data_IF_912501496549
#
_entry.id   IF_912501496549
#
_cell.length_a   1.000
_cell.length_b   1.000
_cell.length_c   1.000
_cell.angle_alpha   90.00
_cell.angle_beta   90.00
_cell.angle_gamma   90.00
#
_symmetry.space_group_name_H-M   'P 1'
#
loop_
_entity.id
_entity.type
_entity.pdbx_description
1 polymer ?
#
# COMPACT_ATOMS: atom_id res chain seq x y z
N UNK A 1 -1.51 -6.54 -17.17
CA UNK A 1 -1.72 -5.42 -17.35
C UNK A 1 -0.75 -4.48 -17.82
N UNK A 2 0.33 -5.17 -18.96
CA UNK A 2 1.73 -4.41 -19.61
C UNK A 2 0.91 -3.69 -20.66
N UNK A 3 -0.04 -4.07 -21.23
CA UNK A 3 -0.74 -3.23 -22.39
C UNK A 3 -1.10 -1.67 -22.19
N UNK A 4 -1.61 -1.89 -20.86
CA UNK A 4 -2.12 -0.57 -19.86
C UNK A 4 -1.12 0.31 -19.26
N UNK A 5 0.28 0.12 -19.65
CA UNK A 5 1.21 0.67 -18.60
C UNK A 5 1.34 2.01 -19.61
N UNK A 6 1.36 2.99 -18.19
CA UNK A 6 1.43 4.41 -19.09
C UNK A 6 2.60 4.73 -19.22
N UNK A 7 3.37 5.97 -19.99
CA UNK A 7 4.26 6.17 -19.87
C UNK A 7 4.06 8.19 -18.80
N UNK A 8 4.51 7.89 -18.05
CA UNK A 8 4.44 9.16 -16.77
C UNK A 8 5.28 10.57 -17.35
N UNK A 9 4.56 11.72 -17.21
CA UNK A 9 5.11 12.74 -17.49
C UNK A 9 5.07 13.65 -15.94
N UNK A 10 6.58 14.70 -16.10
CA UNK A 10 6.99 15.27 -14.98
C UNK A 10 6.05 16.60 -14.92
N UNK A 11 5.56 16.89 -13.71
CA UNK A 11 4.82 17.91 -13.21
C UNK A 11 3.32 17.77 -12.95
N UNK A 12 2.75 16.45 -14.03
CA UNK A 12 1.50 15.99 -13.87
C UNK A 12 1.38 14.82 -13.62
N UNK A 13 1.80 13.40 -13.53
CA UNK A 13 2.07 12.41 -12.69
C UNK A 13 3.43 12.09 -11.80
N UNK A 14 3.93 12.56 -11.64
CA UNK A 14 5.62 12.93 -10.93
C UNK A 14 5.54 14.49 -10.47
N UNK A 15 6.15 14.16 -9.21
CA UNK A 15 6.39 16.03 -8.81
C UNK A 15 7.75 15.79 -8.44
N UNK A 16 9.11 16.89 -8.02
CA UNK A 16 10.01 17.16 -7.35
C UNK A 16 11.10 16.45 -8.05
N UNK A 17 12.57 16.17 -8.13
CA UNK A 17 13.48 14.93 -8.62
C UNK A 17 12.62 13.62 -8.55
N UNK A 18 12.91 13.50 -10.40
CA UNK A 18 12.30 11.90 -10.44
C UNK A 18 13.32 11.82 -11.40
N UNK A 19 13.44 10.22 -11.38
CA UNK A 19 14.02 9.37 -11.71
C UNK A 19 13.01 8.21 -12.86
N UNK A 20 13.47 8.08 -14.39
CA UNK A 20 12.13 7.43 -15.17
C UNK A 20 12.92 5.67 -15.33
N UNK A 21 12.41 4.91 -15.31
CA UNK A 21 12.76 3.46 -16.05
C UNK A 21 11.57 3.36 -17.01
N UNK A 22 11.99 2.52 -18.53
CA UNK A 22 11.42 2.34 -19.71
C UNK A 22 11.02 1.21 -19.43
N UNK A 23 9.89 0.39 -20.04
CA UNK A 23 9.84 -0.82 -19.94
C UNK A 23 9.61 -1.37 -21.39
N UNK A 24 9.53 -2.41 -21.53
CA UNK A 24 9.55 -3.17 -22.89
C UNK A 24 8.14 -4.15 -22.62
N UNK A 25 6.56 -3.99 -23.52
CA UNK A 25 5.32 -4.70 -23.43
C UNK A 25 5.69 -5.65 -24.64
N UNK A 26 4.74 -6.56 -24.86
CA UNK A 26 4.71 -7.43 -26.09
C UNK A 26 2.76 -6.74 -26.21
N UNK A 27 3.11 -6.64 -27.51
CA UNK A 27 1.39 -6.02 -28.08
C UNK A 27 1.03 -7.71 -28.51
N UNK A 28 -0.27 -7.31 -28.34
CA UNK A 28 -1.40 -8.99 -29.23
C UNK A 28 -0.69 -9.05 -30.55
N UNK A 29 0.20 -8.98 -31.07
CA UNK A 29 1.00 -9.69 -32.32
C UNK A 29 2.36 -10.17 -32.14
N UNK A 30 2.86 -10.21 -30.82
CA UNK A 30 3.99 -10.57 -29.92
C UNK A 30 5.15 -9.81 -30.60
N UNK A 31 5.15 -8.76 -31.32
CA UNK A 31 6.12 -7.91 -30.91
C UNK A 31 6.12 -6.85 -30.10
N UNK A 32 7.63 -6.63 -29.56
CA UNK A 32 8.45 -5.92 -28.79
C UNK A 32 7.58 -4.26 -28.81
N UNK A 33 7.13 -3.77 -27.67
CA UNK A 33 6.87 -2.44 -27.57
C UNK A 33 7.60 -1.75 -26.55
N UNK A 34 9.04 -0.73 -27.05
CA UNK A 34 9.46 -0.07 -25.65
C UNK A 34 8.04 1.80 -25.16
N UNK A 35 8.00 1.24 -24.10
CA UNK A 35 7.07 2.52 -23.64
C UNK A 35 7.92 3.37 -22.39
N UNK A 36 8.02 4.47 -22.30
CA UNK A 36 9.02 5.84 -22.01
C UNK A 36 8.50 5.73 -20.44
N UNK A 37 9.35 6.12 -19.70
CA UNK A 37 8.80 6.42 -17.97
C UNK A 37 7.90 5.61 -17.45
N UNK A 38 8.20 5.07 -17.70
CA UNK A 38 6.65 3.69 -17.16
C UNK A 38 6.92 3.54 -15.60
N UNK A 39 7.89 3.57 -14.80
CA UNK A 39 8.38 3.32 -13.80
C UNK A 39 8.63 4.73 -13.20
N UNK A 40 8.32 5.36 -12.23
CA UNK A 40 8.84 6.72 -11.56
C UNK A 40 9.28 6.50 -10.31
N UNK A 41 11.00 6.80 -10.25
CA UNK A 41 11.51 6.52 -8.92
C UNK A 41 11.67 7.65 -8.05
N UNK A 42 11.65 8.26 -7.06
CA UNK A 42 11.71 9.46 -6.38
C UNK A 42 11.62 9.50 -4.93
N UNK A 43 12.28 10.25 -4.43
CA UNK A 43 12.22 10.68 -2.43
C UNK A 43 11.20 11.60 -2.54
N UNK A 44 10.61 11.33 -1.00
CA UNK A 44 9.54 11.97 -0.78
C UNK A 44 9.88 12.52 0.63
N UNK A 45 9.68 13.64 1.43
CA UNK A 45 9.55 14.09 2.70
C UNK A 45 8.14 13.91 3.09
N UNK A 46 8.00 13.02 3.87
CA UNK A 46 6.78 12.03 5.18
C UNK A 46 6.72 12.81 6.25
N UNK A 47 6.93 13.98 6.90
CA UNK A 47 6.69 14.71 8.05
C UNK A 47 7.74 14.16 8.63
N UNK A 48 7.17 14.12 10.52
CA UNK A 48 8.41 14.03 11.11
C UNK A 48 8.71 12.74 11.31
N UNK A 49 10.01 11.91 11.79
CA UNK A 49 9.93 11.12 11.89
C UNK A 49 10.47 10.68 13.35
N UNK A 50 11.30 11.72 13.76
CA UNK A 50 11.19 12.06 15.31
C UNK A 50 11.46 13.17 15.64
N UNK A 51 10.82 13.56 17.26
CA UNK A 51 10.81 14.92 17.63
C UNK A 51 11.13 15.01 19.42
N UNK A 52 11.81 15.56 19.70
CA UNK A 52 12.09 15.82 20.86
C UNK A 52 12.20 17.18 21.92
N UNK A 53 11.33 17.84 22.44
CA UNK A 53 12.28 18.85 23.28
C UNK A 53 12.33 18.83 24.91
N UNK A 54 13.61 19.13 25.15
CA UNK A 54 14.33 19.05 26.07
C UNK A 54 13.34 20.35 27.12
N UNK A 55 12.52 20.17 27.91
CA UNK A 55 12.11 20.74 28.94
C UNK A 55 12.64 21.13 30.33
N UNK A 56 13.33 20.52 30.49
CA UNK A 56 14.18 20.15 32.08
C UNK A 56 15.25 21.25 31.44
N UNK A 57 15.82 22.00 30.60
CA UNK A 57 16.70 22.74 30.64
C UNK A 57 15.87 24.40 31.31
N UNK A 58 16.67 25.22 31.23
CA UNK A 58 16.37 26.87 31.54
C UNK A 58 15.60 27.42 30.14
N UNK A 59 16.11 27.15 29.33
CA UNK A 59 15.55 27.02 27.87
C UNK A 59 15.46 25.87 27.38
N UNK A 60 14.15 25.44 26.71
CA UNK A 60 13.86 24.17 26.02
C UNK A 60 14.93 24.12 24.46
N UNK A 61 15.24 23.23 24.37
CA UNK A 61 16.25 23.02 23.17
C UNK A 61 15.10 21.80 22.43
N UNK A 62 14.16 22.40 21.31
CA UNK A 62 13.61 21.58 20.06
C UNK A 62 14.92 20.25 19.61
N UNK A 63 14.78 19.40 18.90
CA UNK A 63 15.01 18.94 18.38
C UNK A 63 14.51 18.13 17.52
N UNK A 64 14.51 17.80 15.85
CA UNK A 64 13.39 17.45 14.96
C UNK A 64 14.84 16.29 13.48
N UNK A 65 13.81 15.13 13.73
CA UNK A 65 14.17 14.83 12.19
C UNK A 65 13.48 14.52 11.26
N UNK A 66 13.39 14.65 10.18
CA UNK A 66 12.37 14.47 9.08
C UNK A 66 12.39 12.83 8.36
N UNK A 67 11.39 12.00 8.31
CA UNK A 67 11.29 10.98 7.64
C UNK A 67 11.34 11.38 5.75
N UNK A 68 11.78 10.43 5.66
CA UNK A 68 12.40 10.64 4.12
C UNK A 68 12.01 9.27 3.82
N UNK A 69 11.65 8.50 2.48
CA UNK A 69 11.37 7.88 1.86
C UNK A 69 11.17 7.38 0.45
N UNK A 70 12.47 6.61 -0.48
CA UNK A 70 11.82 6.21 -1.45
C UNK A 70 10.40 5.41 -2.23
N UNK A 71 10.13 6.37 -3.22
CA UNK A 71 8.70 5.44 -3.86
C UNK A 71 9.31 5.27 -5.47
N UNK A 72 9.07 4.04 -5.43
CA UNK A 72 8.60 3.43 -6.83
C UNK A 72 7.06 3.19 -7.17
N UNK A 73 6.70 3.72 -8.00
CA UNK A 73 5.76 3.46 -8.65
C UNK A 73 5.31 3.58 -9.97
N UNK A 74 4.23 2.97 -10.63
CA UNK A 74 3.60 3.06 -11.77
C UNK A 74 1.99 2.90 -12.24
N UNK A 75 1.67 3.29 -13.05
CA UNK A 75 0.30 3.64 -13.77
C UNK A 75 -0.47 2.44 -14.79
N UNK A 76 -1.40 2.07 -14.63
CA UNK A 76 -2.31 1.15 -15.10
C UNK A 76 -3.14 1.49 -16.27
N UNK A 77 -4.08 1.82 -16.95
CA UNK A 77 -5.03 1.91 -17.61
C UNK A 77 -5.93 0.52 -17.92
N UNK A 78 -6.66 0.20 -17.14
CA UNK A 78 -7.75 -0.90 -17.65
C UNK A 78 -8.84 -0.73 -17.71
N UNK A 79 -9.46 -0.54 -18.75
CA UNK A 79 -10.87 0.20 -19.39
C UNK A 79 -11.25 1.70 -19.17
N UNK A 80 -11.69 2.15 -17.96
CA UNK A 80 -11.84 3.21 -17.64
C UNK A 80 -11.42 3.55 -16.17
N UNK A 81 -10.42 2.62 -16.04
CA UNK A 81 -10.22 2.65 -14.68
C UNK A 81 -8.43 2.77 -14.33
N UNK A 82 -8.21 3.70 -13.58
CA UNK A 82 -6.54 4.31 -13.62
C UNK A 82 -6.17 2.96 -12.38
N UNK A 83 -5.13 2.33 -12.35
CA UNK A 83 -4.33 1.79 -11.10
C UNK A 83 -2.77 1.87 -11.40
N UNK A 84 -3.03 2.94 -9.62
CA UNK A 84 -1.36 3.53 -9.34
C UNK A 84 -0.23 2.26 -8.15
N UNK A 85 0.17 1.67 -8.93
CA UNK A 85 0.63 1.14 -7.86
C UNK A 85 2.36 1.53 -7.09
N UNK A 86 2.03 1.39 -5.79
CA UNK A 86 2.98 2.27 -5.21
C UNK A 86 4.09 1.62 -4.37
N UNK A 87 5.13 1.64 -4.38
CA UNK A 87 5.92 0.70 -3.05
C UNK A 87 7.13 2.06 -2.61
N UNK A 88 6.96 2.28 -0.95
CA UNK A 88 7.52 3.19 -0.13
C UNK A 88 8.32 2.33 0.36
N UNK A 89 9.85 2.33 0.70
CA UNK A 89 10.54 2.19 1.24
C UNK A 89 11.34 3.22 2.83
N UNK A 90 10.83 3.15 3.49
CA UNK A 90 11.50 3.38 4.86
C UNK A 90 12.79 3.43 5.23
N UNK A 91 13.02 4.33 5.79
CA UNK A 91 14.72 4.57 6.30
C UNK A 91 14.97 3.27 7.62
N UNK A 92 13.91 3.07 8.22
CA UNK A 92 13.89 2.02 8.83
C UNK A 92 13.47 0.19 8.48
N UNK A 93 13.76 0.30 7.40
CA UNK A 93 14.07 -0.90 6.52
C UNK A 93 12.11 -1.45 6.48
N UNK A 94 11.58 -0.38 6.61
CA UNK A 94 10.04 -0.94 6.29
C UNK A 94 9.57 -0.64 4.75
N UNK A 95 9.00 -1.69 4.25
CA UNK A 95 8.21 -1.58 3.20
C UNK A 95 7.09 -1.53 3.12
N UNK A 96 5.91 -0.36 2.38
CA UNK A 96 5.09 -0.63 2.46
C UNK A 96 4.26 -0.63 0.61
N UNK A 97 3.59 -0.75 0.63
CA UNK A 97 2.40 -0.92 -0.56
C UNK A 97 1.59 -0.48 -0.66
N UNK A 98 1.50 0.31 -1.11
CA UNK A 98 -0.48 0.97 -1.78
C UNK A 98 -0.53 0.92 -3.17
N UNK A 99 -1.68 0.28 -3.59
CA UNK A 99 -3.04 0.44 -5.04
C UNK A 99 -3.56 1.87 -4.72
N UNK A 100 -3.83 2.73 -5.58
CA UNK A 100 -4.54 4.23 -5.85
C UNK A 100 -5.39 3.90 -6.72
N UNK A 101 -6.95 3.68 -6.32
CA UNK A 101 -7.69 3.53 -7.99
C UNK A 101 -8.42 4.81 -8.05
N UNK A 102 -8.35 4.85 -9.60
CA UNK A 102 -8.76 6.49 -9.89
C UNK A 102 -9.66 5.89 -11.38
N UNK A 103 -9.38 6.97 -11.81
CA UNK A 103 -10.41 7.11 -13.47
C UNK A 103 -11.58 7.39 -13.56
N UNK A 104 -12.23 6.82 -13.95
CA UNK A 104 -13.71 6.60 -14.41
C UNK A 104 -14.85 5.41 -13.87
N UNK A 105 -15.56 5.81 -13.37
CA UNK A 105 -16.68 4.63 -12.99
C UNK A 105 -16.91 3.83 -14.06
N UNK A 106 -17.09 2.63 -14.03
CA UNK A 106 -18.05 1.90 -15.21
C UNK A 106 -19.29 2.15 -14.78
N UNK A 107 -20.01 2.38 -16.00
CA UNK A 107 -21.75 2.74 -15.95
C UNK A 107 -22.11 1.74 -17.12
N UNK A 108 -23.73 1.63 -17.12
CA UNK A 108 -24.50 0.66 -18.17
C UNK A 108 -25.66 1.81 -18.34
N UNK A 109 -26.16 1.46 -19.74
CA UNK A 109 -27.37 2.39 -19.57
C UNK A 109 -28.61 1.27 -19.40
N UNK A 110 -29.64 2.24 -18.53
CA UNK A 110 -30.99 1.35 -18.03
C UNK A 110 -31.70 1.96 -18.86
N UNK A 111 -32.48 1.75 -19.91
CA UNK A 111 -33.20 2.42 -20.52
C UNK A 111 -34.92 2.51 -20.19
N UNK A 112 -35.39 1.74 -19.23
CA UNK A 112 -36.78 2.21 -18.07
C UNK A 112 -36.12 2.92 -17.13
N UNK A 113 -34.81 3.78 -17.16
CA UNK A 113 -34.19 4.50 -15.95
C UNK A 113 -34.36 4.08 -14.80
N UNK A 114 -34.15 2.37 -14.12
CA UNK A 114 -34.58 2.19 -13.00
C UNK A 114 -33.55 1.60 -12.65
N UNK A 115 -32.94 2.12 -11.55
CA UNK A 115 -31.53 1.47 -10.72
C UNK A 115 -32.23 0.72 -9.62
N UNK A 116 -31.48 -0.47 -9.22
CA UNK A 116 -31.29 -1.81 -8.51
C UNK A 116 -30.24 -1.09 -7.10
N UNK A 117 -30.51 -1.79 -5.97
CA UNK A 117 -29.74 -1.59 -4.61
C UNK A 117 -28.40 -2.29 -5.40
N UNK A 118 -28.01 -3.21 -6.57
CA UNK A 118 -26.09 -3.17 -6.83
C UNK A 118 -25.84 -2.65 -7.73
N UNK A 119 -27.07 -1.76 -8.46
CA UNK A 119 -26.51 -0.60 -9.79
C UNK A 119 -27.69 0.44 -9.64
N UNK A 120 -27.00 0.95 -8.79
CA UNK A 120 -28.02 2.70 -8.65
C UNK A 120 -27.90 3.74 -9.86
N UNK A 121 -28.84 4.39 -9.63
CA UNK A 121 -28.81 4.75 -10.97
C UNK A 121 -27.20 6.62 -10.35
N UNK A 122 -26.70 6.90 -11.55
CA UNK A 122 -25.65 7.83 -11.32
C UNK A 122 -26.11 9.13 -12.26
N UNK A 123 -26.90 8.87 -13.23
CA UNK A 123 -27.62 10.19 -14.30
C UNK A 123 -28.80 9.47 -14.62
N UNK A 124 -29.15 10.25 -15.46
CA UNK A 124 -30.79 10.00 -15.71
C UNK A 124 -30.63 8.69 -17.34
N UNK A 125 -31.00 7.58 -16.95
CA UNK A 125 -30.79 6.21 -17.96
C UNK A 125 -29.37 6.09 -17.69
N UNK A 126 -28.82 6.27 -16.74
CA UNK A 126 -27.04 5.64 -16.10
C UNK A 126 -26.97 5.12 -14.83
N UNK A 127 -26.71 4.06 -15.01
CA UNK A 127 -26.42 3.29 -13.53
C UNK A 127 -24.98 2.81 -13.52
N UNK A 128 -24.48 3.22 -12.20
CA UNK A 128 -23.16 2.17 -11.68
C UNK A 128 -22.98 0.94 -11.03
N UNK A 129 -22.80 0.05 -11.80
CA UNK A 129 -23.25 -1.56 -10.90
C UNK A 129 -21.97 -1.32 -9.47
N UNK A 130 -22.71 -1.62 -8.42
CA UNK A 130 -21.82 -2.04 -7.52
C UNK A 130 -20.74 -3.06 -7.75
N UNK A 131 -19.44 -2.50 -7.63
CA UNK A 131 -18.17 -4.15 -8.09
C UNK A 131 -17.06 -4.01 -6.82
N UNK A 132 -16.38 -4.90 -6.86
CA UNK A 132 -15.00 -4.96 -6.21
C UNK A 132 -14.04 -5.17 -7.33
N UNK A 133 -12.67 -4.29 -6.58
CA UNK A 133 -11.42 -5.03 -7.17
C UNK A 133 -10.58 -5.46 -6.27
N UNK A 134 -10.24 -6.80 -6.24
CA UNK A 134 -9.00 -7.56 -5.66
C UNK A 134 -7.88 -7.33 -5.71
N UNK A 135 -6.97 -7.55 -5.22
CA UNK A 135 -5.23 -7.22 -5.54
C UNK A 135 -4.69 -8.61 -4.26
N UNK A 136 -3.92 -9.03 -4.68
CA UNK A 136 -3.34 -10.05 -4.84
C UNK A 136 -1.63 -10.03 -5.02
N UNK A 137 -0.79 -10.05 -4.13
CA UNK A 137 1.14 -9.57 -3.96
C UNK A 137 1.37 -11.14 -3.73
N UNK A 138 2.12 -11.76 -4.26
CA UNK A 138 2.90 -12.72 -3.73
C UNK A 138 4.22 -11.80 -3.83
N UNK A 139 4.90 -12.13 -2.62
CA UNK A 139 6.49 -11.81 -2.32
C UNK A 139 7.28 -12.50 -1.95
N UNK A 140 8.24 -12.62 -2.55
CA UNK A 140 9.34 -13.57 -2.03
C UNK A 140 11.48 -12.77 -1.90
N UNK A 141 11.05 -12.86 -0.45
CA UNK A 141 11.92 -12.30 -0.13
C UNK A 141 13.06 -12.41 0.15
N UNK A 142 14.50 -12.45 -0.64
CA UNK A 142 15.94 -12.85 -0.29
C UNK A 142 16.63 -11.95 0.54
N UNK A 143 16.45 -11.99 2.26
CA UNK A 143 17.03 -11.19 3.30
C UNK A 143 17.92 -12.09 3.80
N UNK A 144 19.43 -11.76 3.85
CA UNK A 144 20.38 -13.01 4.09
C UNK A 144 20.44 -13.94 3.69
N UNK A 145 19.54 -14.30 2.61
CA UNK A 145 19.45 -15.97 1.71
C UNK A 145 17.76 -16.01 1.36
N UNK A 146 17.53 -17.02 0.95
CA UNK A 146 16.59 -17.68 0.41
C UNK A 146 15.66 -18.06 1.84
N UNK A 147 15.91 -18.38 2.67
CA UNK A 147 15.49 -18.97 3.70
C UNK A 147 15.20 -18.24 4.95
N UNK A 148 13.86 -17.78 4.63
CA UNK A 148 13.17 -16.94 5.64
C UNK A 148 11.83 -17.10 6.48
N UNK A 149 11.60 -16.72 7.42
CA UNK A 149 10.57 -17.28 8.21
C UNK A 149 9.75 -16.59 8.41
N UNK A 150 8.38 -16.62 8.38
CA UNK A 150 7.02 -15.26 8.13
C UNK A 150 6.59 -15.89 10.09
N UNK A 151 6.74 -14.53 10.96
CA UNK A 151 6.52 -14.80 12.11
C UNK A 151 4.97 -13.93 12.07
N UNK A 152 3.90 -14.34 13.06
CA UNK A 152 2.74 -13.14 13.28
C UNK A 152 3.09 -12.84 14.58
N UNK A 153 2.63 -11.53 15.04
CA UNK A 153 3.30 -10.76 15.91
C UNK A 153 1.30 -10.34 16.61
N UNK A 154 0.80 -10.97 17.80
CA UNK A 154 -0.17 -10.72 18.41
C UNK A 154 -0.18 -9.44 19.69
N UNK A 155 -1.26 -8.59 20.21
CA UNK A 155 -0.79 -8.29 21.30
C UNK A 155 -1.90 -8.68 22.16
N UNK A 156 -1.42 -9.29 23.39
CA UNK A 156 -2.06 -9.68 24.49
C UNK A 156 -2.06 -8.88 25.92
N UNK A 157 -3.62 -8.73 26.57
CA UNK A 157 -3.61 -8.20 27.69
C UNK A 157 -3.25 -9.20 28.68
N UNK A 158 -2.31 -8.58 30.11
CA UNK A 158 -1.77 -9.17 30.87
C UNK A 158 -3.38 -9.83 31.57
N UNK A 159 -3.33 -10.34 32.58
CA UNK A 159 -4.08 -10.87 33.44
C UNK A 159 -4.38 -9.83 34.91
N UNK A 160 -5.36 -9.36 35.02
CA UNK A 160 -4.84 -8.50 36.61
C UNK A 160 -4.56 -9.33 37.85
N UNK A 161 -3.93 -9.23 38.38
CA UNK A 161 -2.62 -9.54 39.63
C UNK A 161 -1.82 -8.75 39.98
N UNK A 162 -0.64 -9.13 41.24
CA UNK A 162 0.10 -8.63 41.98
C UNK A 162 0.91 -7.38 41.14
N UNK A 163 1.47 -7.60 39.40
CA UNK A 163 1.92 -7.51 38.66
C UNK A 163 0.84 -6.36 37.46
N UNK A 164 0.14 -6.72 37.41
CA UNK A 164 -0.72 -5.74 36.96
C UNK A 164 -1.81 -5.53 37.75
N UNK A 165 -2.06 -4.58 39.04
CA UNK A 165 -3.37 -4.49 39.45
C UNK A 165 -3.90 -3.30 38.50
N UNK A 166 -3.52 -2.83 37.73
CA UNK A 166 -4.21 -1.62 37.47
C UNK A 166 -5.06 -1.98 36.04
N UNK A 167 -5.13 -3.51 35.43
CA UNK A 167 -5.59 -3.85 34.10
C UNK A 167 -4.64 -3.16 33.19
N UNK A 168 -3.64 -2.39 33.38
CA UNK A 168 -3.16 -1.52 32.23
C UNK A 168 -1.77 -2.52 31.09
N UNK A 169 -1.53 -3.30 31.42
CA UNK A 169 -0.69 -4.21 31.35
C UNK A 169 -1.28 -5.28 29.94
N UNK A 170 0.18 -5.07 28.84
CA UNK A 170 -0.08 -5.77 27.87
C UNK A 170 1.08 -6.33 27.23
N UNK A 171 1.57 -7.46 26.27
CA UNK A 171 2.34 -7.63 25.76
C UNK A 171 2.17 -8.04 24.06
N UNK A 172 3.63 -8.41 23.45
CA UNK A 172 3.76 -8.71 22.52
C UNK A 172 4.41 -9.95 22.24
N UNK A 173 3.31 -10.97 21.79
CA UNK A 173 3.35 -12.58 21.52
C UNK A 173 3.42 -12.68 19.87
N UNK A 174 4.93 -13.03 19.23
CA UNK A 174 5.66 -13.52 18.06
C UNK A 174 5.60 -15.24 18.42
N UNK A 175 4.75 -15.67 16.96
CA UNK A 175 4.60 -17.29 16.70
C UNK A 175 5.23 -17.00 15.12
N UNK A 176 6.25 -18.25 15.49
CA UNK A 176 6.86 -18.93 13.93
C UNK A 176 5.66 -19.75 13.33
N UNK A 177 5.17 -19.50 12.31
CA UNK A 177 4.40 -20.55 11.25
C UNK A 177 5.28 -21.64 10.87
N UNK A 178 4.95 -23.04 10.91
CA UNK A 178 5.63 -24.23 10.77
C UNK A 178 5.40 -25.08 9.45
N UNK A 179 4.52 -23.99 9.21
CA UNK A 179 3.61 -24.63 7.67
C UNK A 179 2.60 -23.34 6.77
N UNK A 180 3.00 -23.46 5.88
CA UNK A 180 2.09 -22.46 4.86
C UNK A 180 0.41 -22.88 5.50
N UNK A 181 -0.13 -23.62 5.71
CA UNK A 181 -1.40 -24.25 5.74
C UNK A 181 -1.87 -23.28 7.47
N UNK A 182 -1.07 -23.38 8.33
CA UNK A 182 -0.84 -22.57 9.71
C UNK A 182 -1.01 -21.22 9.60
N UNK A 183 -0.05 -21.01 8.39
CA UNK A 183 0.35 -19.14 8.03
C UNK A 183 -0.78 -18.53 7.45
N UNK A 184 -2.28 -19.30 7.30
CA UNK A 184 -3.40 -18.76 6.55
C UNK A 184 -3.90 -18.27 7.52
N UNK A 185 -3.82 -16.77 8.03
CA UNK A 185 -4.39 -15.67 8.74
C UNK A 185 -5.39 -14.68 7.67
N UNK A 186 -6.02 -13.77 8.55
CA UNK A 186 -6.97 -13.05 8.46
C UNK A 186 -6.42 -11.61 9.51
N UNK A 187 -6.66 -10.39 9.05
CA UNK A 187 -6.41 -8.96 9.83
C UNK A 187 -7.71 -8.98 11.07
N UNK A 188 -6.78 -8.87 12.29
CA UNK A 188 -7.33 -9.06 13.45
C UNK A 188 -6.90 -7.66 14.55
N UNK A 189 -7.54 -6.65 14.05
CA UNK A 189 -7.55 -5.39 14.52
C UNK A 189 -7.48 -5.14 16.00
N UNK A 190 -8.28 -6.27 17.16
CA UNK A 190 -8.09 -6.22 18.15
C UNK A 190 -7.14 -7.03 19.06
N UNK A 191 -6.73 -7.45 18.14
CA UNK A 191 -5.12 -7.68 18.54
C UNK A 191 -4.10 -7.18 17.76
N UNK A 192 -3.90 -6.25 17.35
CA UNK A 192 -3.35 -5.60 16.79
C UNK A 192 -2.36 -6.13 16.05
N UNK A 193 -2.96 -7.13 15.18
CA UNK A 193 -1.78 -8.63 14.77
C UNK A 193 -1.14 -7.86 13.68
N UNK A 194 0.01 -8.09 13.35
CA UNK A 194 1.04 -7.98 12.22
C UNK A 194 2.31 -9.01 12.05
N UNK A 195 2.61 -8.93 11.19
CA UNK A 195 3.51 -9.92 10.32
C UNK A 195 5.10 -9.24 9.87
N UNK A 196 5.73 -10.49 10.31
CA UNK A 196 7.58 -9.87 10.05
C UNK A 196 8.46 -11.16 9.64
#
# INVERSE_FOLDING_TARGET
MGHGANSLSLGCDCLGEIYYFDNTILKSNGEAQEVKNVICLHEEDYGVLWKHTNMMLEKPIPEVRRSRRLVVSCFHTVGNYEYGFYWYFYQDGTIQMEVKLTGHIGVSVVPDGLGTDTSPMVAPMISSPIHQHLFCFRLDFNLDGAQNTVCETNVEALPVGPDNPLNSGFRAVTTSFKSESEAKREVDPAKSRSWK
#
